data_IF_764396633927
#
_entry.id   IF_764396633927
#
_cell.length_a   1.000
_cell.length_b   1.000
_cell.length_c   1.000
_cell.angle_alpha   90.00
_cell.angle_beta   90.00
_cell.angle_gamma   90.00
#
_symmetry.space_group_name_H-M   'P 1'
#
loop_
_entity.id
_entity.type
_entity.pdbx_description
1 polymer ?
#
# COMPACT_ATOMS: atom_id res chain seq x y z
N UNK A 1 9.82 -32.60 -29.68
CA UNK A 1 9.85 -32.28 -27.78
C UNK A 1 9.35 -30.75 -27.88
N UNK A 2 7.93 -30.16 -27.50
CA UNK A 2 8.00 -28.47 -27.49
C UNK A 2 8.89 -28.05 -26.48
N UNK A 3 9.63 -27.28 -27.21
CA UNK A 3 10.64 -26.50 -26.15
C UNK A 3 9.91 -25.74 -25.34
N UNK A 4 9.38 -25.71 -24.08
CA UNK A 4 8.94 -24.50 -23.14
C UNK A 4 9.64 -24.27 -21.92
N UNK A 5 9.83 -23.06 -22.69
CA UNK A 5 10.97 -21.80 -21.91
C UNK A 5 11.73 -20.80 -23.13
N UNK A 6 12.88 -20.33 -22.62
CA UNK A 6 13.92 -20.17 -23.89
C UNK A 6 14.82 -20.91 -24.02
N UNK A 7 14.85 -21.02 -25.65
CA UNK A 7 15.93 -21.35 -26.21
C UNK A 7 16.81 -19.95 -26.59
N UNK A 8 18.42 -20.27 -26.81
CA UNK A 8 19.20 -19.58 -27.36
C UNK A 8 19.51 -20.63 -28.45
N UNK A 9 20.29 -20.04 -29.97
CA UNK A 9 20.92 -20.78 -30.74
C UNK A 9 21.97 -19.98 -31.37
N UNK A 10 23.76 -20.42 -30.63
CA UNK A 10 24.58 -19.32 -31.53
C UNK A 10 24.50 -17.73 -31.39
N UNK A 11 24.10 -17.47 -30.51
CA UNK A 11 23.56 -16.06 -30.02
C UNK A 11 24.28 -14.71 -30.00
N UNK A 12 24.10 -13.88 -31.01
CA UNK A 12 25.35 -12.56 -30.66
C UNK A 12 24.94 -11.66 -30.51
N UNK A 13 25.73 -10.76 -29.46
CA UNK A 13 25.47 -9.27 -29.20
C UNK A 13 26.66 -8.66 -29.45
N UNK A 14 26.45 -7.70 -30.65
CA UNK A 14 27.82 -6.61 -31.19
C UNK A 14 27.35 -5.20 -30.79
N UNK A 15 28.02 -4.85 -29.83
CA UNK A 15 27.55 -3.30 -29.75
C UNK A 15 28.99 -2.51 -29.70
N UNK A 16 29.08 -1.04 -30.30
CA UNK A 16 29.81 -0.02 -30.36
C UNK A 16 30.99 -0.62 -30.88
N UNK A 17 30.85 -2.09 -32.06
CA UNK A 17 32.41 -2.55 -32.42
C UNK A 17 32.59 -3.82 -31.74
N UNK A 18 31.91 -3.65 -29.84
CA UNK A 18 32.57 -5.28 -29.47
C UNK A 18 31.55 -5.85 -29.37
N UNK A 19 31.98 -7.14 -28.74
CA UNK A 19 31.68 -8.81 -29.18
C UNK A 19 31.13 -8.52 -27.73
N UNK A 20 29.98 -8.58 -27.14
CA UNK A 20 29.26 -8.27 -25.73
C UNK A 20 29.19 -9.71 -25.38
N UNK A 21 28.46 -10.34 -26.43
CA UNK A 21 28.03 -11.87 -26.43
C UNK A 21 28.32 -12.09 -27.76
N UNK A 22 29.22 -13.29 -27.43
CA UNK A 22 29.76 -14.51 -28.86
C UNK A 22 29.37 -16.09 -28.75
N UNK A 23 28.21 -15.85 -29.46
CA UNK A 23 28.04 -17.29 -30.28
C UNK A 23 27.22 -18.26 -28.97
N UNK A 24 26.68 -17.56 -27.99
CA UNK A 24 25.80 -18.30 -26.95
C UNK A 24 24.87 -18.95 -27.13
N UNK A 25 25.05 -20.16 -26.62
CA UNK A 25 23.69 -21.30 -26.86
C UNK A 25 23.23 -21.71 -25.35
N UNK A 26 21.86 -21.49 -24.85
CA UNK A 26 21.53 -22.05 -23.70
C UNK A 26 20.09 -22.29 -23.81
N UNK A 27 19.27 -23.16 -22.71
CA UNK A 27 18.51 -23.46 -22.86
C UNK A 27 18.17 -23.03 -21.40
N UNK A 28 16.68 -22.15 -20.85
CA UNK A 28 15.64 -22.31 -19.91
C UNK A 28 14.54 -22.50 -19.74
N UNK A 29 14.73 -23.83 -19.57
CA UNK A 29 13.52 -24.32 -19.24
C UNK A 29 11.91 -23.80 -18.38
N UNK A 30 11.00 -23.92 -18.68
CA UNK A 30 9.70 -23.24 -18.16
C UNK A 30 9.77 -24.05 -16.59
N UNK A 31 8.90 -23.49 -15.98
CA UNK A 31 8.77 -24.60 -14.46
C UNK A 31 10.24 -24.43 -13.72
N UNK A 32 11.38 -23.88 -13.98
CA UNK A 32 12.73 -24.09 -13.30
C UNK A 32 12.70 -22.77 -13.11
N UNK A 33 14.28 -22.29 -12.04
CA UNK A 33 14.69 -21.62 -11.46
C UNK A 33 16.39 -21.21 -12.07
N UNK A 34 16.78 -20.59 -12.87
CA UNK A 34 18.06 -20.62 -13.92
C UNK A 34 18.59 -19.41 -13.16
N UNK A 35 19.61 -19.60 -13.22
CA UNK A 35 20.64 -18.64 -12.54
C UNK A 35 21.73 -18.63 -13.83
N UNK A 36 21.98 -16.81 -14.11
CA UNK A 36 23.33 -16.34 -14.93
C UNK A 36 24.20 -15.98 -13.70
N UNK A 37 25.75 -17.10 -13.55
CA UNK A 37 26.57 -15.90 -12.90
C UNK A 37 28.00 -16.13 -14.12
N UNK A 38 28.61 -14.58 -13.55
CA UNK A 38 29.95 -14.11 -14.15
C UNK A 38 29.96 -12.87 -13.90
N UNK A 39 31.66 -12.44 -14.09
CA UNK A 39 31.96 -11.61 -13.70
C UNK A 39 31.48 -10.46 -13.97
N UNK A 40 31.78 -9.05 -13.59
CA UNK A 40 31.21 -7.53 -14.00
C UNK A 40 31.61 -7.36 -15.15
N UNK A 41 30.61 -6.88 -16.04
CA UNK A 41 31.20 -6.83 -17.80
C UNK A 41 30.71 -7.62 -18.46
N UNK A 42 30.65 -9.51 -17.95
CA UNK A 42 30.64 -10.46 -18.77
C UNK A 42 29.09 -10.78 -19.46
N UNK A 43 28.62 -9.30 -19.96
CA UNK A 43 27.23 -9.67 -20.83
C UNK A 43 25.75 -10.10 -20.41
N UNK A 44 25.77 -10.33 -18.84
CA UNK A 44 24.39 -10.72 -18.23
C UNK A 44 23.25 -9.65 -18.27
N UNK A 45 23.45 -8.60 -17.89
CA UNK A 45 22.81 -7.58 -18.20
C UNK A 45 22.07 -7.73 -19.75
N UNK A 46 22.79 -8.12 -20.22
CA UNK A 46 22.47 -7.38 -22.12
C UNK A 46 21.72 -8.68 -22.51
N UNK A 47 22.26 -10.00 -21.60
CA UNK A 47 21.26 -11.29 -21.96
C UNK A 47 19.83 -11.08 -21.54
N UNK A 48 19.83 -10.55 -20.41
CA UNK A 48 18.46 -9.89 -19.95
C UNK A 48 17.92 -9.21 -20.47
N UNK A 49 18.65 -8.49 -21.40
CA UNK A 49 17.72 -7.64 -22.43
C UNK A 49 17.85 -7.71 -23.31
N UNK A 50 18.16 -8.64 -24.25
CA UNK A 50 18.04 -9.47 -25.01
C UNK A 50 16.49 -10.70 -25.10
N UNK A 51 16.40 -11.41 -23.63
CA UNK A 51 15.18 -11.86 -23.83
C UNK A 51 14.21 -11.08 -23.48
N UNK A 52 14.59 -10.28 -22.89
CA UNK A 52 12.82 -9.51 -22.84
C UNK A 52 12.69 -8.23 -24.23
N UNK A 53 13.33 -8.14 -25.42
CA UNK A 53 13.64 -7.98 -26.74
C UNK A 53 13.69 -6.17 -26.43
N UNK A 54 14.79 -6.08 -25.53
CA UNK A 54 14.88 -4.72 -25.32
C UNK A 54 16.31 -4.43 -26.12
N UNK A 55 17.05 -5.26 -26.78
CA UNK A 55 17.88 -5.55 -27.95
C UNK A 55 17.27 -6.94 -28.59
N UNK A 56 17.66 -7.21 -29.92
CA UNK A 56 17.65 -7.79 -31.02
C UNK A 56 18.77 -8.24 -30.89
N UNK A 57 19.56 -9.93 -31.12
CA UNK A 57 20.94 -10.03 -31.40
C UNK A 57 20.82 -10.11 -32.81
N UNK A 58 22.82 -9.73 -32.91
CA UNK A 58 23.22 -9.62 -33.95
C UNK A 58 23.33 -10.32 -35.26
N UNK A 59 23.31 -11.97 -34.46
CA UNK A 59 23.28 -13.14 -35.04
C UNK A 59 22.84 -14.33 -34.29
N UNK A 60 22.33 -15.17 -34.80
CA UNK A 60 21.79 -16.26 -34.00
C UNK A 60 20.18 -16.42 -33.71
N UNK A 61 19.90 -17.00 -33.37
CA UNK A 61 18.22 -16.88 -32.70
C UNK A 61 17.47 -17.08 -31.20
N UNK A 62 16.72 -16.69 -31.03
CA UNK A 62 15.73 -16.34 -29.69
C UNK A 62 14.74 -17.23 -29.55
N UNK A 63 14.03 -18.39 -29.36
CA UNK A 63 12.64 -18.78 -28.94
C UNK A 63 12.14 -18.51 -27.60
N UNK A 64 10.99 -18.46 -27.63
CA UNK A 64 10.54 -18.69 -26.30
C UNK A 64 9.12 -19.40 -27.00
N UNK A 65 8.90 -20.64 -25.75
CA UNK A 65 8.34 -21.72 -26.21
C UNK A 65 7.76 -21.74 -27.95
N UNK A 66 9.00 -22.64 -28.39
CA UNK A 66 9.03 -22.38 -29.77
C UNK A 66 8.68 -21.82 -30.69
N UNK A 67 8.29 -20.07 -30.46
CA UNK A 67 8.50 -19.31 -31.21
C UNK A 67 9.45 -18.10 -31.15
N UNK A 68 10.18 -17.91 -32.97
CA UNK A 68 11.09 -16.83 -32.43
C UNK A 68 10.75 -15.94 -31.88
N UNK A 69 11.97 -15.13 -31.05
CA UNK A 69 11.03 -13.40 -30.64
C UNK A 69 11.38 -12.38 -31.49
N UNK A 70 11.46 -12.81 -32.40
CA UNK A 70 11.48 -12.26 -33.92
C UNK A 70 9.75 -11.95 -34.37
N UNK A 71 9.47 -12.64 -34.16
CA UNK A 71 8.08 -13.26 -34.86
C UNK A 71 6.60 -12.71 -33.40
N UNK A 72 7.47 -12.67 -32.56
CA UNK A 72 6.74 -12.18 -31.82
C UNK A 72 6.04 -10.75 -31.59
N UNK A 73 4.71 -10.20 -31.10
CA UNK A 73 4.85 -8.86 -30.97
C UNK A 73 5.34 -8.31 -29.41
N UNK A 74 6.43 -7.31 -29.46
CA UNK A 74 7.03 -6.71 -28.33
C UNK A 74 6.40 -6.59 -27.42
N UNK A 75 4.90 -6.06 -27.20
CA UNK A 75 4.39 -5.88 -26.06
C UNK A 75 3.77 -7.30 -25.56
N UNK A 76 3.18 -8.03 -26.74
CA UNK A 76 2.74 -9.39 -25.78
C UNK A 76 3.88 -10.21 -25.26
N UNK A 77 4.86 -10.26 -25.95
CA UNK A 77 6.48 -10.82 -25.61
C UNK A 77 6.11 -10.02 -23.71
N UNK A 78 6.33 -8.28 -23.90
CA UNK A 78 6.47 -7.47 -22.30
C UNK A 78 5.57 -8.25 -21.32
N UNK A 79 4.35 -8.42 -21.53
CA UNK A 79 3.02 -8.77 -20.82
C UNK A 79 3.11 -10.39 -20.27
N UNK A 80 3.88 -10.92 -20.86
CA UNK A 80 4.37 -12.65 -20.85
C UNK A 80 6.00 -12.21 -19.75
N UNK A 81 6.75 -11.95 -19.67
CA UNK A 81 8.21 -11.61 -19.74
C UNK A 81 8.49 -10.35 -18.59
N UNK A 82 8.39 -10.96 -17.47
CA UNK A 82 8.56 -9.77 -16.51
C UNK A 82 10.34 -9.42 -16.23
N UNK A 83 10.30 -8.07 -16.07
CA UNK A 83 11.96 -7.57 -16.09
C UNK A 83 12.18 -7.19 -15.18
N UNK A 84 12.78 -7.26 -13.95
CA UNK A 84 13.47 -6.72 -12.71
C UNK A 84 14.19 -5.92 -13.21
N UNK A 85 14.46 -4.12 -12.91
CA UNK A 85 15.56 -3.85 -13.33
C UNK A 85 16.59 -3.85 -11.59
N UNK A 86 18.19 -3.82 -12.72
CA UNK A 86 18.77 -3.53 -11.51
C UNK A 86 18.39 -2.10 -10.35
N UNK A 87 18.30 -1.06 -11.02
CA UNK A 87 17.73 -0.18 -10.44
C UNK A 87 15.96 0.33 -11.06
N UNK A 88 15.04 0.17 -10.05
CA UNK A 88 13.87 0.20 -10.08
C UNK A 88 13.32 1.89 -10.31
N UNK A 89 12.97 1.84 -11.05
CA UNK A 89 11.86 3.77 -11.37
C UNK A 89 10.47 3.69 -10.92
N UNK A 90 10.54 4.80 -10.31
CA UNK A 90 9.16 4.51 -9.25
C UNK A 90 8.35 6.03 -10.44
N UNK A 91 7.70 5.69 -10.65
CA UNK A 91 6.34 6.38 -11.65
C UNK A 91 5.78 7.21 -11.10
N UNK A 92 5.01 6.90 -9.75
CA UNK A 92 4.46 7.52 -8.78
C UNK A 92 4.63 8.14 -7.40
N UNK A 93 4.09 8.56 -7.02
CA UNK A 93 4.37 9.10 -5.48
C UNK A 93 3.99 8.14 -4.11
N UNK A 94 3.23 6.95 -4.70
CA UNK A 94 2.63 6.04 -4.16
C UNK A 94 3.29 4.27 -4.52
N UNK A 95 3.50 4.06 -3.55
CA UNK A 95 3.47 2.30 -4.09
C UNK A 95 2.45 1.78 -4.25
N UNK A 96 0.66 1.85 -3.28
CA UNK A 96 -0.52 1.90 -3.55
C UNK A 96 -1.04 2.27 -5.69
N UNK A 97 -0.14 3.25 -6.12
CA UNK A 97 -0.10 3.91 -7.52
C UNK A 97 0.68 3.11 -8.33
N UNK A 98 2.30 3.08 -7.96
CA UNK A 98 2.81 1.64 -8.79
C UNK A 98 2.46 0.61 -9.13
N UNK A 99 1.61 -0.28 -8.29
CA UNK A 99 1.09 -1.80 -8.20
C UNK A 99 -0.34 -1.13 -9.57
N UNK A 100 -0.73 -0.53 -9.55
CA UNK A 100 -1.97 -0.06 -10.44
C UNK A 100 -1.23 0.60 -11.73
N UNK A 101 -0.35 1.72 -11.97
CA UNK A 101 0.69 1.37 -13.23
C UNK A 101 0.58 -0.44 -13.21
N UNK A 102 1.11 -1.58 -13.18
CA UNK A 102 1.50 -2.31 -13.38
C UNK A 102 0.27 -3.05 -13.83
N UNK A 103 -0.59 -3.11 -13.30
CA UNK A 103 -1.70 -3.80 -13.06
C UNK A 103 -3.00 -3.39 -12.62
N UNK A 104 -3.52 -2.66 -13.85
CA UNK A 104 -4.62 -1.12 -13.60
C UNK A 104 -6.16 -2.26 -13.27
N UNK A 105 -6.68 -3.43 -13.71
CA UNK A 105 -7.78 -3.82 -13.30
C UNK A 105 -7.46 -4.76 -11.73
N UNK A 106 -6.80 -4.50 -10.98
CA UNK A 106 -6.86 -5.52 -9.71
C UNK A 106 -7.88 -4.67 -8.85
N UNK A 107 -8.82 -5.74 -8.61
CA UNK A 107 -9.59 -5.10 -7.30
C UNK A 107 -9.35 -4.38 -6.24
N UNK A 108 -9.60 -3.49 -5.17
CA UNK A 108 -9.22 -2.86 -4.39
C UNK A 108 -8.64 -3.92 -3.53
N UNK A 109 -9.85 -4.51 -2.79
CA UNK A 109 -9.05 -5.56 -2.01
C UNK A 109 -7.76 -6.54 -1.68
N UNK A 110 -8.46 -6.96 -2.99
CA UNK A 110 -6.68 -7.63 -3.85
C UNK A 110 -5.06 -6.68 -3.42
N UNK A 111 -5.50 -5.47 -3.94
CA UNK A 111 -3.81 -4.24 -3.41
C UNK A 111 -3.70 -4.24 -2.38
N UNK A 112 -5.03 -4.28 -1.48
CA UNK A 112 -4.69 -4.25 0.21
C UNK A 112 -3.83 -5.21 0.35
N UNK A 113 -4.45 -6.51 0.38
CA UNK A 113 -4.30 -7.74 0.85
C UNK A 113 -2.57 -7.94 0.04
N UNK A 114 -2.06 -7.57 -1.32
CA UNK A 114 -1.09 -8.19 -1.84
C UNK A 114 -0.21 -6.94 -0.86
N UNK A 115 -0.17 -5.69 -1.04
CA UNK A 115 0.63 -4.78 0.04
C UNK A 115 0.76 -5.41 1.13
N UNK A 116 -0.26 -5.77 1.87
CA UNK A 116 -0.37 -7.02 3.21
C UNK A 116 0.68 -7.80 3.27
N UNK A 117 0.99 -8.40 2.33
CA UNK A 117 1.90 -9.24 2.73
C UNK A 117 2.90 -9.78 1.84
N UNK A 118 3.62 -8.30 1.08
CA UNK A 118 4.68 -7.99 0.89
C UNK A 118 5.31 -6.63 1.84
N UNK A 119 4.51 -6.37 2.50
CA UNK A 119 4.72 -5.62 4.07
C UNK A 119 5.37 -4.24 3.61
N UNK A 120 4.38 -3.89 2.64
CA UNK A 120 4.70 -2.67 1.52
C UNK A 120 3.86 -1.45 1.94
N UNK A 121 3.68 -1.69 3.34
CA UNK A 121 2.44 -0.50 3.83
C UNK A 121 1.13 -0.64 3.61
N UNK A 122 0.56 -0.04 4.40
CA UNK A 122 -1.14 -0.11 4.98
C UNK A 122 -1.12 1.31 4.61
N UNK A 123 -2.62 1.49 3.65
CA UNK A 123 -2.94 2.90 3.57
C UNK A 123 -2.93 3.60 5.01
N UNK A 124 -2.88 5.01 5.19
CA UNK A 124 -2.91 5.89 6.03
C UNK A 124 -3.65 5.56 7.33
N UNK A 125 -5.16 6.06 6.59
CA UNK A 125 -6.43 5.41 7.16
C UNK A 125 -6.17 3.76 7.96
N UNK A 126 -5.71 2.68 7.50
CA UNK A 126 -5.72 1.57 8.22
C UNK A 126 -4.68 1.88 9.17
N UNK A 127 -3.51 2.13 8.91
CA UNK A 127 -2.34 2.64 10.06
C UNK A 127 -2.84 3.21 11.18
N UNK A 128 -3.72 4.50 11.20
CA UNK A 128 -4.43 5.35 11.78
C UNK A 128 -5.50 4.41 12.84
N UNK A 129 -6.05 3.66 12.02
CA UNK A 129 -7.67 3.16 12.53
C UNK A 129 -7.68 2.49 13.84
N UNK A 130 -6.29 1.92 14.51
CA UNK A 130 -6.14 1.46 15.74
C UNK A 130 -6.44 2.86 17.12
N UNK A 131 -5.41 3.90 16.66
CA UNK A 131 -5.26 4.64 17.20
C UNK A 131 -6.48 5.53 17.07
N UNK A 132 -7.45 6.13 16.24
CA UNK A 132 -8.62 6.19 16.33
C UNK A 132 -9.72 5.85 17.43
N UNK A 133 -9.77 4.14 17.11
CA UNK A 133 -10.60 3.58 17.92
C UNK A 133 -10.17 3.75 19.56
N UNK A 134 -8.71 3.91 19.87
CA UNK A 134 -8.26 4.57 21.17
C UNK A 134 -9.25 5.45 21.88
N UNK A 135 -8.75 6.72 20.41
CA UNK A 135 -9.14 8.47 21.17
C UNK A 135 -10.64 8.29 21.49
N UNK A 136 -11.27 7.27 20.50
CA UNK A 136 -13.17 7.48 20.63
C UNK A 136 -12.84 6.80 21.53
N UNK A 137 -12.47 5.82 22.27
CA UNK A 137 -12.67 4.95 23.40
C UNK A 137 -12.33 5.89 24.87
N UNK A 138 -11.61 6.03 24.63
CA UNK A 138 -10.93 7.44 25.88
C UNK A 138 -11.88 8.76 26.05
N UNK A 139 -12.20 9.02 24.96
CA UNK A 139 -13.05 10.51 24.90
C UNK A 139 -14.47 9.96 25.46
N UNK A 140 -14.97 8.87 25.09
CA UNK A 140 -16.36 8.47 25.53
C UNK A 140 -16.34 7.53 27.02
N UNK A 141 -15.61 7.26 27.64
CA UNK A 141 -15.62 6.63 28.74
C UNK A 141 -16.32 7.39 29.57
N UNK A 142 -15.76 8.83 30.04
CA UNK A 142 -16.33 9.70 30.97
C UNK A 142 -17.65 10.04 30.74
N UNK A 143 -18.34 10.32 29.86
CA UNK A 143 -19.63 10.27 29.18
C UNK A 143 -20.82 9.11 29.35
N UNK A 144 -19.95 8.09 28.77
CA UNK A 144 -20.54 6.95 29.33
C UNK A 144 -21.06 6.44 30.94
N UNK A 145 -19.54 6.68 31.39
CA UNK A 145 -19.67 6.33 33.16
C UNK A 145 -20.74 7.80 33.61
N UNK A 146 -20.67 8.86 33.44
CA UNK A 146 -21.55 10.07 33.97
C UNK A 146 -22.72 9.39 33.37
N UNK A 147 -23.41 8.75 32.54
CA UNK A 147 -24.88 8.39 32.43
C UNK A 147 -24.98 6.84 33.00
N UNK A 148 -24.19 5.97 33.81
CA UNK A 148 -24.04 4.93 34.46
C UNK A 148 -24.86 5.85 36.30
N UNK A 149 -24.52 6.43 36.56
CA UNK A 149 -24.12 7.40 37.78
C UNK A 149 -25.69 7.96 37.98
N UNK A 150 -26.29 8.17 36.79
CA UNK A 150 -27.80 8.76 36.80
C UNK A 150 -28.88 7.73 37.15
N UNK A 151 -28.91 6.41 36.52
CA UNK A 151 -29.73 5.40 37.02
C UNK A 151 -29.46 4.56 38.39
N UNK A 152 -28.54 5.00 39.44
CA UNK A 152 -28.62 4.70 40.59
C UNK A 152 -28.54 5.33 42.15
N UNK A 153 -29.31 6.42 42.10
CA UNK A 153 -29.66 7.22 43.09
C UNK A 153 -28.53 8.65 43.07
N UNK A 154 -28.41 9.45 41.67
CA UNK A 154 -27.76 10.60 42.22
C UNK A 154 -28.38 11.67 41.49
N UNK A 155 -28.98 12.62 41.79
CA UNK A 155 -30.04 13.60 40.85
C UNK A 155 -28.73 14.63 40.55
N UNK A 156 -28.57 14.58 39.10
CA UNK A 156 -27.54 15.62 38.51
C UNK A 156 -27.70 16.53 38.94
N UNK A 157 -27.20 17.57 39.31
CA UNK A 157 -26.89 19.01 40.02
C UNK A 157 -28.03 19.83 39.35
N UNK A 158 -28.12 20.16 37.84
CA UNK A 158 -28.96 20.42 37.19
C UNK A 158 -30.11 19.61 37.42
N UNK A 159 -30.75 18.80 37.24
CA UNK A 159 -31.86 18.08 37.44
C UNK A 159 -32.39 18.45 39.13
N UNK A 160 -31.53 18.36 40.17
CA UNK A 160 -31.61 18.75 41.24
C UNK A 160 -32.45 19.95 41.22
N UNK A 161 -31.43 20.89 40.78
CA UNK A 161 -31.90 22.75 40.74
C UNK A 161 -33.34 23.02 40.36
N UNK A 162 -33.55 22.46 39.12
CA UNK A 162 -35.06 22.66 38.72
C UNK A 162 -35.93 21.71 39.68
N UNK A 163 -35.65 20.75 40.20
CA UNK A 163 -37.15 19.88 41.20
C UNK A 163 -37.02 21.13 42.69
N UNK A 164 -35.94 21.68 42.89
CA UNK A 164 -35.82 22.77 43.78
C UNK A 164 -36.64 24.00 43.80
N UNK A 165 -36.31 24.67 42.07
CA UNK A 165 -36.92 25.73 41.42
C UNK A 165 -38.60 25.38 41.68
N UNK A 166 -39.05 24.45 41.73
CA UNK A 166 -40.91 23.93 41.67
C UNK A 166 -40.92 23.24 40.29
N UNK A 167 -39.98 22.87 39.33
CA UNK A 167 -40.01 21.73 38.01
C UNK A 167 -40.67 20.99 38.28
N UNK A 168 -41.75 20.25 37.65
CA UNK A 168 -41.93 18.77 37.85
C UNK A 168 -41.02 18.33 37.45
N UNK A 169 -40.80 17.08 38.21
CA UNK A 169 -39.71 16.21 38.25
C UNK A 169 -39.59 15.27 36.96
N UNK A 170 -40.88 15.49 36.21
CA UNK A 170 -40.92 14.44 34.87
C UNK A 170 -40.09 15.32 33.86
N UNK A 171 -40.41 16.29 33.63
CA UNK A 171 -39.81 17.77 33.07
C UNK A 171 -38.67 18.16 33.74
N UNK A 172 -38.06 17.90 34.74
CA UNK A 172 -36.86 18.40 34.88
C UNK A 172 -35.58 16.22 34.04
N UNK A 173 -36.47 15.35 34.25
CA UNK A 173 -35.99 13.86 33.92
C UNK A 173 -35.55 14.16 32.56
N UNK A 174 -36.81 15.00 31.71
CA UNK A 174 -36.62 15.06 30.47
C UNK A 174 -35.31 15.83 29.88
N UNK A 175 -35.27 16.50 30.22
CA UNK A 175 -34.49 17.82 30.34
C UNK A 175 -32.96 17.20 30.70
N UNK A 176 -32.47 16.29 31.28
CA UNK A 176 -31.44 15.99 31.84
C UNK A 176 -31.18 15.06 30.63
N UNK A 177 -32.20 14.15 30.32
CA UNK A 177 -31.78 13.26 29.33
C UNK A 177 -31.64 13.76 28.17
N UNK A 178 -32.46 14.50 27.51
CA UNK A 178 -31.88 15.99 26.48
C UNK A 178 -30.46 16.06 26.45
N UNK A 179 -29.96 16.85 27.35
CA UNK A 179 -28.46 17.58 27.90
C UNK A 179 -27.49 16.26 27.47
N UNK A 180 -28.09 14.84 28.48
CA UNK A 180 -26.60 13.89 28.43
C UNK A 180 -26.86 13.46 27.05
N UNK A 181 -28.19 13.37 25.79
CA UNK A 181 -27.41 13.06 24.49
C UNK A 181 -26.89 13.74 23.33
N UNK A 182 -26.72 15.33 23.99
CA UNK A 182 -26.52 16.59 23.51
C UNK A 182 -24.73 15.75 23.80
N UNK A 183 -24.17 16.11 24.98
CA UNK A 183 -23.09 16.12 25.80
C UNK A 183 -22.29 14.67 25.19
N UNK A 184 -22.94 13.51 24.50
CA UNK A 184 -22.49 12.26 24.38
C UNK A 184 -22.30 12.94 22.87
N UNK A 185 -23.61 13.10 21.85
CA UNK A 185 -23.16 13.21 20.43
C UNK A 185 -22.21 14.32 20.29
N UNK A 186 -21.78 14.97 21.35
CA UNK A 186 -21.05 16.42 21.34
C UNK A 186 -19.30 15.98 20.69
N UNK A 187 -19.46 14.81 22.09
CA UNK A 187 -17.93 14.62 22.50
C UNK A 187 -17.91 13.39 21.52
N UNK A 188 -18.33 12.52 20.74
CA UNK A 188 -18.31 11.66 19.67
C UNK A 188 -17.94 12.32 18.38
N UNK A 189 -18.87 13.55 18.16
CA UNK A 189 -18.21 14.04 16.82
C UNK A 189 -16.97 15.08 16.77
N UNK A 190 -16.70 15.50 18.14
CA UNK A 190 -15.33 16.35 18.53
C UNK A 190 -14.45 15.51 18.45
N UNK A 191 -14.53 13.97 19.26
CA UNK A 191 -13.31 12.96 19.06
C UNK A 191 -12.97 12.23 17.32
N UNK A 192 -14.29 12.33 17.00
CA UNK A 192 -14.23 12.17 15.26
C UNK A 192 -13.51 12.62 14.68
N UNK A 193 -13.99 14.32 14.62
CA UNK A 193 -13.19 15.16 14.05
C UNK A 193 -11.58 16.00 14.20
N UNK A 194 -11.42 15.60 15.68
CA UNK A 194 -10.00 15.92 15.72
C UNK A 194 -9.04 14.32 15.28
N UNK A 195 -9.23 13.33 15.36
CA UNK A 195 -8.85 11.95 14.74
C UNK A 195 -8.79 12.40 12.93
N UNK A 196 -9.74 12.37 12.42
CA UNK A 196 -9.63 12.78 11.19
C UNK A 196 -8.70 13.88 10.66
N UNK A 197 -8.75 14.93 11.49
CA UNK A 197 -7.87 16.27 11.47
C UNK A 197 -6.07 15.50 11.46
N UNK A 198 -6.25 15.20 12.53
CA UNK A 198 -4.76 14.31 12.62
C UNK A 198 -4.43 13.32 12.13
N UNK A 199 -4.98 12.28 11.51
CA UNK A 199 -5.10 11.66 10.30
C UNK A 199 -4.58 12.64 9.04
N UNK A 200 -5.07 13.77 8.43
CA UNK A 200 -4.53 14.11 7.75
C UNK A 200 -3.41 15.30 7.92
N UNK A 201 -3.30 16.00 9.02
CA UNK A 201 -1.88 16.05 9.39
C UNK A 201 -0.78 15.38 9.55
N UNK A 202 -0.70 14.47 9.86
CA UNK A 202 0.33 13.28 9.99
C UNK A 202 0.95 12.83 8.76
N UNK A 203 0.02 12.64 8.11
CA UNK A 203 0.27 12.30 6.66
C UNK A 203 -0.24 12.88 5.10
N UNK A 204 1.29 12.44 4.80
CA UNK A 204 1.16 12.94 2.99
C UNK A 204 0.19 12.12 1.99
N UNK A 205 0.32 13.13 1.05
CA UNK A 205 -0.30 12.39 0.32
C UNK A 205 -0.52 11.10 -0.65
N UNK A 206 0.58 10.59 -0.05
CA UNK A 206 1.38 9.46 -0.50
C UNK A 206 1.67 7.96 0.68
N UNK A 207 0.65 8.45 1.59
CA UNK A 207 0.39 8.12 2.80
C UNK A 207 1.81 7.75 4.01
N UNK A 208 2.53 8.66 3.62
CA UNK A 208 3.91 8.47 4.52
C UNK A 208 3.63 9.55 5.54
N UNK A 209 4.17 8.89 6.81
CA UNK A 209 4.50 9.81 7.91
C UNK A 209 5.23 10.78 7.64
N UNK A 210 4.58 12.72 7.78
CA UNK A 210 5.23 13.78 7.62
C UNK A 210 6.17 13.86 8.95
N UNK A 211 7.67 13.86 8.35
CA UNK A 211 8.38 14.07 9.98
C UNK A 211 7.70 15.18 10.33
N UNK A 212 7.57 15.28 11.99
CA UNK A 212 7.01 16.21 13.05
C UNK A 212 8.83 16.93 13.07
N UNK A 213 8.52 17.96 12.89
CA UNK A 213 10.12 19.23 13.47
C UNK A 213 10.45 18.31 15.39
N UNK A 214 11.58 17.84 15.12
CA UNK A 214 11.91 17.20 16.51
C UNK A 214 11.86 18.09 17.62
N UNK A 215 10.88 17.80 18.54
CA UNK A 215 10.48 18.65 19.65
C UNK A 215 11.99 18.88 20.40
N UNK A 216 12.91 20.04 20.31
CA UNK A 216 13.91 19.81 21.01
C UNK A 216 13.81 19.66 22.33
N UNK A 217 14.53 18.75 22.59
CA UNK A 217 14.43 17.90 23.77
C UNK A 217 15.21 19.45 25.18
N UNK A 218 14.52 20.08 25.61
CA UNK A 218 15.23 20.92 26.49
C UNK A 218 15.85 19.93 27.23
N UNK A 219 17.08 19.79 27.97
CA UNK A 219 17.72 19.41 28.62
C UNK A 219 17.69 19.97 29.97
#
# INVERSE_FOLDING_TARGET
>A
MAVHGFLLERVSVVRDEATVLRQVSAHFPAGRCSAVRGASGSGKTTLLRLLNRLIDPTSGKVWLDGVPLTDLDVLVLRRRVGLVAQAPVVLTDAVLNEVRVGRPDLPEGRVTELLARLCLGQSAREAFLPHQRSALRTALIPAIDSTKVVGLISLPGAMSGLILAGVDPLTAIRYQIVVMYLLLAATAVAALTCARLAERALFDRAHRLVSLPAATRRA
#
